data_IF_665119125413
#
_entry.id   IF_665119125413
#
_cell.length_a   1.000
_cell.length_b   1.000
_cell.length_c   1.000
_cell.angle_alpha   90.00
_cell.angle_beta   90.00
_cell.angle_gamma   90.00
#
_symmetry.space_group_name_H-M   'P 1'
#
loop_
_entity.id
_entity.type
_entity.pdbx_description
1 polymer ?
#
# COMPACT_ATOMS: atom_id res chain seq x y z
N UNK A 1 -1.11 -7.76 16.08
CA UNK A 1 -0.34 -8.76 15.21
C UNK A 1 0.26 -9.44 15.55
N UNK A 2 0.87 -10.18 15.04
CA UNK A 2 2.11 -11.35 15.73
C UNK A 2 3.02 -11.16 14.79
N UNK A 3 4.56 -11.30 15.14
CA UNK A 3 5.64 -11.27 13.78
C UNK A 3 6.51 -12.93 14.59
N UNK A 4 6.38 -13.66 13.23
CA UNK A 4 6.55 -15.13 12.82
C UNK A 4 8.30 -15.02 12.32
N UNK A 5 9.09 -15.86 13.10
CA UNK A 5 10.36 -15.60 12.79
C UNK A 5 10.62 -16.99 12.30
N UNK A 6 11.33 -17.42 11.26
CA UNK A 6 12.35 -18.32 11.11
C UNK A 6 13.73 -18.24 10.66
N UNK A 7 14.76 -19.21 11.00
CA UNK A 7 15.70 -18.74 11.00
C UNK A 7 16.05 -20.26 11.13
N UNK A 8 17.01 -20.39 9.20
CA UNK A 8 17.73 -21.57 9.41
C UNK A 8 19.34 -21.43 9.01
N UNK A 9 19.75 -21.41 10.18
CA UNK A 9 20.94 -20.72 10.05
C UNK A 9 21.51 -19.07 9.74
N UNK A 10 22.85 -18.77 9.65
CA UNK A 10 22.91 -17.18 9.12
C UNK A 10 22.43 -17.01 7.73
N UNK A 11 22.18 -17.82 6.67
CA UNK A 11 22.37 -17.62 5.83
C UNK A 11 20.40 -17.34 5.21
N UNK A 12 19.23 -18.25 5.96
CA UNK A 12 18.10 -18.13 5.14
C UNK A 12 17.16 -17.28 6.79
N UNK A 13 16.69 -16.43 6.75
CA UNK A 13 16.20 -16.15 7.49
C UNK A 13 14.68 -15.40 6.96
N UNK A 14 13.75 -15.67 7.49
CA UNK A 14 12.44 -14.89 6.92
C UNK A 14 11.60 -14.35 8.48
N UNK A 15 11.11 -12.86 8.55
CA UNK A 15 10.20 -12.63 9.52
C UNK A 15 9.21 -11.74 8.98
N UNK A 16 7.87 -12.15 9.24
CA UNK A 16 6.72 -11.72 8.92
C UNK A 16 5.80 -11.62 9.82
N UNK A 17 5.46 -10.34 9.92
CA UNK A 17 4.28 -10.39 10.68
C UNK A 17 2.63 -10.26 10.42
N UNK A 18 1.65 -10.64 10.75
CA UNK A 18 0.45 -10.88 10.60
C UNK A 18 -0.73 -10.78 11.96
N UNK A 19 -1.55 -11.09 11.30
CA UNK A 19 -2.86 -10.24 12.07
C UNK A 19 -3.23 -11.96 12.65
N UNK A 20 -3.56 -12.23 13.70
CA UNK A 20 -4.62 -12.98 14.42
C UNK A 20 -6.07 -13.11 14.61
N UNK A 21 -6.43 -11.95 14.60
CA UNK A 21 -7.07 -11.62 15.00
C UNK A 21 -7.65 -10.50 15.10
N UNK A 22 -8.76 -9.94 14.90
CA UNK A 22 -9.29 -7.98 14.29
C UNK A 22 -9.62 -7.86 15.84
N UNK A 23 -9.75 -6.70 16.12
CA UNK A 23 -10.94 -6.43 17.38
C UNK A 23 -11.75 -5.80 16.29
N UNK A 24 -13.26 -6.55 17.22
CA UNK A 24 -14.34 -6.62 16.85
C UNK A 24 -15.72 -5.52 18.12
N UNK A 25 -16.69 -4.86 17.06
CA UNK A 25 -17.33 -4.22 17.83
C UNK A 25 -18.74 -4.93 16.87
N UNK A 26 -19.72 -5.54 16.93
CA UNK A 26 -20.96 -6.23 16.18
C UNK A 26 -22.20 -6.07 16.96
N UNK A 27 -22.84 -5.64 15.94
CA UNK A 27 -24.18 -5.57 16.34
C UNK A 27 -25.56 -5.55 15.57
N UNK A 28 -26.27 -6.19 15.63
CA UNK A 28 -27.57 -6.61 14.21
C UNK A 28 -28.45 -5.10 14.84
N UNK A 29 -28.10 -4.55 15.88
CA UNK A 29 -28.88 -3.64 16.29
C UNK A 29 -28.07 -2.25 15.61
N UNK A 30 -28.18 -0.86 16.37
CA UNK A 30 -27.42 0.37 16.29
C UNK A 30 -25.96 -0.08 17.45
N UNK A 31 -25.17 0.15 16.44
CA UNK A 31 -23.69 0.40 17.20
C UNK A 31 -23.67 1.92 17.35
N UNK A 32 -23.36 2.00 18.85
CA UNK A 32 -23.24 3.55 19.65
C UNK A 32 -22.04 3.71 20.00
N UNK A 33 -21.06 4.15 19.49
CA UNK A 33 -19.70 5.29 20.48
C UNK A 33 -19.76 6.59 20.47
N UNK A 34 -19.41 6.86 21.79
CA UNK A 34 -19.32 8.00 22.04
C UNK A 34 -18.25 7.94 22.93
N UNK A 35 -17.27 9.36 22.84
CA UNK A 35 -15.99 9.30 23.71
C UNK A 35 -15.31 10.85 23.66
N UNK A 36 -14.23 10.83 23.76
CA UNK A 36 -13.28 12.09 23.64
C UNK A 36 -12.65 11.88 22.05
N UNK A 37 -12.01 10.96 21.78
CA UNK A 37 -11.34 10.37 20.50
C UNK A 37 -11.62 8.92 20.43
N UNK A 38 -11.94 8.70 18.84
CA UNK A 38 -12.22 7.44 18.62
C UNK A 38 -11.01 7.00 17.83
N UNK A 39 -10.08 5.52 17.99
CA UNK A 39 -8.90 5.26 16.98
C UNK A 39 -9.20 3.84 16.89
N UNK A 40 -9.29 3.31 15.53
CA UNK A 40 -9.32 1.88 14.56
C UNK A 40 -8.00 1.93 13.68
N UNK A 41 -6.98 0.78 14.34
CA UNK A 41 -6.17 0.32 13.35
C UNK A 41 -6.47 -1.18 13.12
N UNK A 42 -6.39 -1.71 11.83
CA UNK A 42 -7.21 -2.88 11.69
C UNK A 42 -8.31 -3.15 12.41
N UNK A 43 -9.34 -2.83 12.93
CA UNK A 43 -10.64 -3.17 13.65
C UNK A 43 -11.56 -3.20 12.62
N UNK A 44 -12.30 -3.43 13.48
CA UNK A 44 -13.57 -3.77 13.02
C UNK A 44 -14.87 -3.11 13.28
N UNK A 45 -15.84 -2.34 13.40
CA UNK A 45 -17.56 -1.96 13.72
C UNK A 45 -18.28 -2.09 13.03
N UNK A 46 -18.99 -2.59 13.63
CA UNK A 46 -20.13 -3.32 12.37
C UNK A 46 -21.74 -3.08 13.20
N UNK A 47 -22.57 -2.44 12.53
CA UNK A 47 -24.19 -2.67 13.11
C UNK A 47 -25.54 -2.52 12.18
N UNK A 48 -26.61 -2.26 12.30
CA UNK A 48 -27.55 -1.77 11.70
C UNK A 48 -27.23 -0.40 11.23
N UNK A 49 -27.61 0.19 12.32
CA UNK A 49 -26.23 2.32 12.22
C UNK A 49 -25.71 1.65 12.75
N UNK A 50 -24.41 2.10 12.68
CA UNK A 50 -23.20 2.64 13.17
C UNK A 50 -23.15 3.99 13.04
N UNK A 51 -22.86 4.53 14.54
CA UNK A 51 -22.62 5.88 14.85
C UNK A 51 -21.66 6.11 15.82
N UNK A 52 -20.71 7.06 15.47
CA UNK A 52 -19.81 7.23 16.34
C UNK A 52 -19.09 8.88 16.41
N UNK A 53 -19.65 9.34 17.30
CA UNK A 53 -19.93 10.45 18.06
C UNK A 53 -18.67 10.90 18.90
N UNK A 54 -17.83 11.87 18.67
CA UNK A 54 -16.15 12.26 19.47
C UNK A 54 -16.23 13.55 19.53
N UNK A 55 -15.61 14.22 20.93
CA UNK A 55 -15.61 15.41 20.99
C UNK A 55 -14.46 16.47 20.17
N UNK A 56 -13.30 15.11 20.04
CA UNK A 56 -12.05 15.53 18.92
C UNK A 56 -12.06 15.14 17.99
N UNK A 57 -10.98 13.79 17.75
CA UNK A 57 -11.01 13.12 15.95
C UNK A 57 -11.43 11.56 16.13
N UNK A 58 -11.98 11.14 15.41
CA UNK A 58 -12.31 10.45 14.57
C UNK A 58 -11.03 9.58 13.86
N UNK A 59 -10.07 8.31 14.43
CA UNK A 59 -9.09 7.83 13.14
C UNK A 59 -9.80 6.57 12.95
N UNK A 60 -9.85 6.50 11.63
CA UNK A 60 -10.21 4.89 10.75
C UNK A 60 -8.91 4.72 10.38
N UNK A 61 -7.56 3.70 10.64
CA UNK A 61 -6.86 3.79 10.31
C UNK A 61 -6.08 2.09 9.93
N UNK A 62 -5.26 2.26 9.38
CA UNK A 62 -4.20 0.80 8.35
C UNK A 62 -3.02 0.48 9.99
N UNK A 63 -3.25 -1.02 10.38
CA UNK A 63 -2.04 -1.64 10.76
C UNK A 63 -0.91 -2.05 9.96
N UNK A 64 0.07 -1.41 10.29
CA UNK A 64 1.35 -1.75 9.10
C UNK A 64 1.73 -3.10 9.50
N UNK A 65 1.89 -3.94 8.39
CA UNK A 65 2.89 -5.32 8.38
C UNK A 65 3.46 -4.94 7.90
N UNK A 66 5.17 -5.61 8.20
CA UNK A 66 6.26 -5.82 7.47
C UNK A 66 6.97 -7.44 7.38
N UNK A 67 7.43 -7.56 6.36
CA UNK A 67 7.82 -8.80 5.69
C UNK A 67 9.63 -8.36 5.54
N UNK A 68 10.37 -9.65 6.02
CA UNK A 68 11.85 -9.39 5.94
C UNK A 68 12.07 -10.79 5.41
N UNK A 69 12.91 -11.17 4.30
CA UNK A 69 13.47 -12.38 3.70
C UNK A 69 14.25 -12.20 3.32
N UNK A 70 15.68 -12.97 3.93
CA UNK A 70 16.86 -13.25 3.21
C UNK A 70 17.30 -14.87 3.11
N UNK A 71 17.45 -14.53 1.54
CA UNK A 71 17.98 -16.20 1.41
C UNK A 71 19.12 -16.34 0.69
N UNK A 72 20.12 -17.38 0.60
CA UNK A 72 21.87 -17.53 0.40
C UNK A 72 22.18 -18.29 0.90
N UNK A 73 23.50 -18.61 0.08
CA UNK A 73 24.65 -18.88 0.42
C UNK A 73 25.94 -18.45 1.05
N UNK A 74 25.71 -17.14 0.95
CA UNK A 74 26.62 -16.47 1.55
C UNK A 74 26.54 -14.80 1.34
N UNK A 75 27.34 -13.53 1.59
CA UNK A 75 27.16 -12.46 1.43
C UNK A 75 27.20 -11.99 -0.01
N UNK A 76 28.04 -12.60 -1.30
CA UNK A 76 27.90 -12.70 -2.39
C UNK A 76 26.66 -13.52 -3.28
N UNK A 77 26.35 -14.03 -2.56
CA UNK A 77 25.47 -15.25 -3.10
C UNK A 77 24.12 -15.25 -2.39
N UNK A 78 23.03 -13.95 -2.80
CA UNK A 78 22.11 -13.66 -1.74
C UNK A 78 20.66 -12.93 -2.09
N UNK A 79 19.63 -12.92 -2.07
CA UNK A 79 18.44 -12.44 -2.42
C UNK A 79 17.78 -12.02 -1.13
N UNK A 80 16.97 -10.68 -1.05
CA UNK A 80 17.03 -10.17 -0.05
C UNK A 80 15.53 -9.58 -0.05
N UNK A 81 14.38 -9.79 0.59
CA UNK A 81 12.82 -9.21 -0.19
C UNK A 81 12.31 -8.40 1.29
N UNK A 82 12.12 -6.96 1.26
CA UNK A 82 11.30 -6.37 2.15
C UNK A 82 10.14 -5.86 1.74
N UNK A 83 8.94 -6.27 2.52
CA UNK A 83 7.85 -6.06 2.27
C UNK A 83 7.08 -4.96 3.34
N UNK A 84 5.86 -3.60 2.94
CA UNK A 84 5.43 -3.45 3.56
C UNK A 84 4.15 -3.30 3.34
N UNK A 85 3.43 -3.96 4.31
CA UNK A 85 1.63 -4.03 3.63
C UNK A 85 0.56 -2.85 5.11
N UNK A 86 -0.47 -2.85 4.55
CA UNK A 86 -0.90 -1.85 4.78
C UNK A 86 -2.49 -3.05 5.45
N UNK A 87 -2.65 -3.22 6.76
CA UNK A 87 -4.21 -3.58 7.08
C UNK A 87 -5.01 -2.77 7.36
N UNK A 88 -6.30 -2.47 6.61
CA UNK A 88 -7.17 -1.26 7.48
C UNK A 88 -8.29 -1.89 8.06
N UNK A 89 -8.47 -0.46 8.61
CA UNK A 89 -9.66 -0.97 9.62
C UNK A 89 -11.47 -0.89 8.46
N UNK A 90 -12.33 -1.32 9.12
CA UNK A 90 -14.03 -1.10 8.50
C UNK A 90 -14.68 -0.60 9.23
N UNK A 91 -15.44 0.19 9.32
CA UNK A 91 -16.76 0.75 9.90
C UNK A 91 -17.80 0.56 8.61
N UNK A 92 -18.65 0.06 8.94
CA UNK A 92 -20.11 -0.77 8.32
C UNK A 92 -21.37 -0.75 8.89
N UNK A 93 -22.44 -0.50 8.29
CA UNK A 93 -23.89 -0.13 9.09
C UNK A 93 -24.95 -0.84 7.57
N UNK A 94 -25.75 -1.55 7.51
CA UNK A 94 -26.58 -1.90 6.63
C UNK A 94 -27.45 -0.63 6.17
N UNK A 95 -28.12 -0.14 7.33
CA UNK A 95 -28.74 1.24 6.75
C UNK A 95 -27.88 2.68 6.91
N UNK A 96 -27.05 2.68 8.05
CA UNK A 96 -26.46 3.70 7.66
C UNK A 96 -24.92 3.88 8.54
N UNK A 97 -23.87 4.77 8.15
CA UNK A 97 -23.11 5.35 9.15
C UNK A 97 -23.25 6.31 9.37
N UNK A 98 -22.71 7.06 10.59
CA UNK A 98 -22.53 8.34 10.46
C UNK A 98 -21.50 8.75 11.77
N UNK A 99 -20.57 9.64 11.34
CA UNK A 99 -19.40 9.97 12.24
C UNK A 99 -19.51 11.40 12.26
N UNK A 100 -19.69 11.55 13.16
CA UNK A 100 -19.43 13.05 14.18
C UNK A 100 -18.03 13.21 15.32
N UNK A 101 -17.24 14.00 14.64
CA UNK A 101 -15.88 14.66 15.39
C UNK A 101 -16.12 16.19 15.09
N UNK A 102 -15.62 16.71 16.53
CA UNK A 102 -15.41 18.22 16.65
C UNK A 102 -14.12 18.97 15.98
N UNK A 103 -13.40 17.73 15.99
CA UNK A 103 -12.21 18.48 15.52
C UNK A 103 -12.01 17.61 13.63
N UNK A 104 -11.35 16.48 13.66
CA UNK A 104 -10.78 15.60 12.65
C UNK A 104 -11.45 14.50 12.24
N UNK A 105 -12.34 14.27 11.16
CA UNK A 105 -12.23 12.44 10.77
C UNK A 105 -11.14 12.50 9.43
N UNK A 106 -10.39 11.63 9.99
CA UNK A 106 -8.76 10.64 8.86
C UNK A 106 -9.31 9.30 8.93
N UNK A 107 -9.76 8.92 7.41
CA UNK A 107 -9.70 7.43 6.91
C UNK A 107 -8.63 7.23 5.69
N UNK A 108 -7.73 6.59 6.56
CA UNK A 108 -6.14 5.93 5.77
C UNK A 108 -6.23 4.69 5.57
N UNK A 109 -6.20 4.88 4.32
CA UNK A 109 -5.97 3.02 4.01
C UNK A 109 -6.98 1.85 4.47
N UNK A 110 -8.12 2.76 4.71
CA UNK A 110 -9.48 1.88 5.08
C UNK A 110 -10.95 2.46 4.66
N UNK A 111 -11.70 1.48 4.94
CA UNK A 111 -13.42 1.65 4.52
C UNK A 111 -14.19 2.30 5.44
N UNK A 112 -15.04 2.43 5.30
CA UNK A 112 -16.29 3.24 6.04
C UNK A 112 -17.17 3.21 4.65
N UNK A 113 -18.47 2.20 4.91
CA UNK A 113 -19.27 1.42 4.15
C UNK A 113 -20.97 1.77 4.53
N UNK A 114 -21.74 1.37 3.99
CA UNK A 114 -23.29 0.99 4.02
C UNK A 114 -23.97 0.57 3.42
N UNK A 115 -24.91 0.11 3.17
CA UNK A 115 -25.90 -0.18 1.85
C UNK A 115 -26.59 1.37 1.89
N UNK A 116 -26.83 1.87 3.26
CA UNK A 116 -27.70 2.92 2.98
C UNK A 116 -26.91 3.92 2.86
N UNK A 117 -27.18 5.41 3.83
CA UNK A 117 -26.47 6.76 3.77
C UNK A 117 -25.30 6.62 5.03
N UNK A 118 -24.05 7.16 4.41
CA UNK A 118 -22.43 7.16 4.71
C UNK A 118 -22.77 8.54 4.94
N UNK A 119 -22.45 9.32 6.78
CA UNK A 119 -22.38 10.19 6.36
C UNK A 119 -21.27 10.98 7.88
N UNK A 120 -20.17 11.81 7.38
CA UNK A 120 -18.94 12.08 8.31
C UNK A 120 -19.41 13.82 8.57
N UNK A 121 -19.30 14.30 9.51
CA UNK A 121 -19.46 15.57 9.62
C UNK A 121 -18.38 16.17 10.95
N UNK A 122 -17.59 16.93 10.41
CA UNK A 122 -16.31 17.34 11.10
C UNK A 122 -15.66 19.09 11.05
N UNK A 123 -14.65 19.40 11.57
CA UNK A 123 -13.97 20.23 10.77
C UNK A 123 -13.15 20.35 9.90
N UNK A 124 -12.31 19.06 9.52
CA UNK A 124 -11.75 18.81 8.89
C UNK A 124 -11.96 17.25 8.26
N UNK A 125 -12.20 16.90 7.18
CA UNK A 125 -12.30 15.55 6.56
C UNK A 125 -11.03 15.09 5.87
N UNK A 126 -10.70 14.12 6.10
CA UNK A 126 -9.04 13.64 5.34
C UNK A 126 -9.38 12.11 5.27
N UNK A 127 -9.53 11.99 3.72
CA UNK A 127 -9.99 10.19 2.99
C UNK A 127 -8.81 9.80 2.61
N UNK A 128 -7.27 9.73 2.86
CA UNK A 128 -6.63 9.06 2.65
C UNK A 128 -5.77 8.10 2.43
N UNK A 129 -4.38 8.26 1.35
CA UNK A 129 -4.28 6.18 0.94
C UNK A 129 -2.98 6.39 2.07
N UNK A 130 -2.99 5.23 2.04
CA UNK A 130 -1.54 4.75 2.75
C UNK A 130 -0.21 4.45 1.56
N UNK A 131 0.68 4.26 1.89
CA UNK A 131 1.49 3.45 1.19
C UNK A 131 2.25 2.13 1.43
N UNK A 132 2.46 1.37 0.59
CA UNK A 132 3.31 -0.20 0.58
C UNK A 132 4.30 0.15 0.02
N UNK A 133 5.15 -0.86 0.06
CA UNK A 133 6.34 -0.83 -0.52
C UNK A 133 6.80 -2.61 -0.41
N UNK A 134 7.40 -2.72 -1.35
CA UNK A 134 8.15 -4.33 -2.07
C UNK A 134 9.44 -3.49 -2.57
N UNK A 135 10.88 -4.36 -1.73
CA UNK A 135 12.26 -4.00 -2.14
C UNK A 135 12.72 -5.33 -2.75
N UNK A 136 13.62 -5.85 -3.53
CA UNK A 136 13.94 -6.73 -3.53
C UNK A 136 15.27 -6.73 -4.23
N UNK A 137 16.37 -7.40 -3.61
CA UNK A 137 17.69 -7.25 -4.01
C UNK A 137 18.23 -8.43 -4.20
N UNK A 138 19.28 -8.66 -5.47
CA UNK A 138 19.80 -9.84 -5.74
C UNK A 138 21.05 -9.48 -5.87
N UNK A 139 22.13 -10.98 -5.01
CA UNK A 139 23.66 -10.62 -5.40
C UNK A 139 23.82 -12.09 -5.62
N UNK A 140 24.81 -12.14 -7.02
CA UNK A 140 25.31 -13.60 -7.33
C UNK A 140 26.43 -13.13 -7.97
N UNK A 141 27.85 -13.93 -7.45
CA UNK A 141 29.21 -14.01 -7.70
C UNK A 141 29.83 -15.13 -7.50
N UNK A 142 30.23 -15.42 -9.17
CA UNK A 142 30.90 -16.49 -9.19
C UNK A 142 32.18 -16.53 -9.98
N UNK A 143 33.29 -17.38 -9.95
CA UNK A 143 34.03 -17.12 -10.67
C UNK A 143 35.18 -18.13 -10.07
N UNK A 144 36.08 -18.01 -10.61
CA UNK A 144 37.41 -19.21 -10.43
C UNK A 144 39.04 -18.51 -10.53
N UNK A 145 40.31 -18.23 -10.69
CA UNK A 145 41.09 -17.71 -11.44
C UNK A 145 41.18 -17.05 -12.30
N UNK A 146 40.73 -17.82 -13.49
CA UNK A 146 40.28 -17.54 -14.36
C UNK A 146 39.40 -17.08 -15.11
N UNK A 147 38.26 -16.96 -14.59
CA UNK A 147 36.52 -16.56 -14.91
C UNK A 147 36.16 -15.80 -13.64
N UNK A 148 35.58 -14.82 -13.61
CA UNK A 148 34.57 -14.50 -12.98
C UNK A 148 33.84 -13.75 -13.78
N UNK A 149 32.22 -13.90 -12.88
CA UNK A 149 31.03 -12.90 -13.25
C UNK A 149 30.19 -12.51 -11.93
N UNK A 150 29.86 -11.16 -11.82
CA UNK A 150 28.76 -10.83 -10.69
C UNK A 150 27.57 -10.15 -11.39
N UNK A 151 26.65 -9.99 -10.51
CA UNK A 151 25.04 -9.68 -10.88
C UNK A 151 24.91 -8.91 -9.73
N UNK A 152 24.60 -8.01 -9.73
CA UNK A 152 23.39 -7.08 -8.45
C UNK A 152 22.20 -6.60 -9.38
N UNK A 153 21.15 -6.87 -8.52
CA UNK A 153 19.99 -6.34 -9.43
C UNK A 153 19.42 -6.01 -7.67
N UNK A 154 18.60 -4.92 -8.04
CA UNK A 154 17.77 -4.19 -7.24
C UNK A 154 16.46 -3.92 -7.63
N UNK A 155 15.37 -3.97 -7.11
CA UNK A 155 14.51 -3.08 -6.87
C UNK A 155 13.46 -2.93 -6.23
N UNK A 156 12.50 -1.41 -6.40
CA UNK A 156 11.73 -1.18 -5.45
C UNK A 156 10.47 -0.46 -6.22
N UNK A 157 9.32 -0.55 -5.52
CA UNK A 157 7.78 -0.23 -6.11
C UNK A 157 7.20 -0.03 -4.63
N UNK A 158 6.62 1.48 -5.34
CA UNK A 158 5.51 1.44 -3.99
C UNK A 158 4.10 1.38 -5.02
N UNK A 159 3.07 1.09 -4.11
CA UNK A 159 1.82 0.78 -4.11
C UNK A 159 0.78 2.15 -3.15
N UNK A 160 -0.48 2.16 -3.73
CA UNK A 160 -1.43 3.26 -3.10
C UNK A 160 -2.29 2.26 -2.41
N UNK A 161 -2.63 2.05 -1.31
CA UNK A 161 -4.16 1.30 -0.67
C UNK A 161 -4.50 2.45 -0.04
N UNK A 162 -5.85 2.78 -1.25
CA UNK A 162 -6.80 3.96 -1.24
C UNK A 162 -7.58 3.78 0.11
N UNK A 163 -8.63 4.57 0.99
CA UNK A 163 -9.27 4.75 1.46
C UNK A 163 -10.82 4.65 0.34
N UNK A 164 -11.68 4.08 1.38
CA UNK A 164 -13.12 4.06 0.51
C UNK A 164 -14.18 4.28 1.47
N UNK A 165 -14.91 5.10 0.58
CA UNK A 165 -16.31 5.71 1.77
C UNK A 165 -17.11 5.20 0.34
N UNK A 166 -17.70 4.34 1.36
CA UNK A 166 -19.34 3.86 -0.39
C UNK A 166 -20.67 4.06 0.91
N UNK A 167 -21.74 4.25 0.00
CA UNK A 167 -22.63 4.20 0.35
C UNK A 167 -24.04 4.21 -0.76
N UNK A 168 -25.39 3.92 -0.54
CA UNK A 168 -26.15 4.30 -1.42
C UNK A 168 -26.31 5.68 -1.21
N UNK A 169 -26.44 6.96 -0.46
CA UNK A 169 -25.46 8.16 -0.43
C UNK A 169 -25.01 8.45 -0.02
N UNK A 170 -23.70 9.06 -0.32
CA UNK A 170 -22.16 9.62 0.38
C UNK A 170 -22.30 11.70 0.99
N UNK A 171 -22.72 11.59 2.22
CA UNK A 171 -22.71 13.31 2.28
C UNK A 171 -21.04 13.80 2.81
N UNK A 172 -20.72 14.19 2.88
CA UNK A 172 -19.27 15.09 3.75
C UNK A 172 -19.54 16.28 3.89
N UNK A 173 -19.61 16.62 5.49
CA UNK A 173 -19.95 18.30 5.86
C UNK A 173 -18.50 18.62 6.74
N UNK A 174 -17.62 19.54 5.69
CA UNK A 174 -16.60 20.05 6.93
C UNK A 174 -16.91 21.26 7.24
N UNK A 175 -16.66 21.69 8.18
CA UNK A 175 -16.53 23.54 8.57
C UNK A 175 -15.33 23.89 7.84
N UNK A 176 -14.02 23.28 7.44
CA UNK A 176 -13.20 23.55 6.94
C UNK A 176 -13.02 23.38 5.71
N UNK A 177 -11.94 22.59 5.53
CA UNK A 177 -11.44 21.19 4.23
C UNK A 177 -11.85 19.78 4.39
N UNK A 178 -12.35 19.42 2.89
CA UNK A 178 -12.19 18.24 2.50
C UNK A 178 -11.47 17.91 1.73
N UNK A 179 -10.31 16.71 2.51
CA UNK A 179 -9.32 16.11 1.47
C UNK A 179 -9.02 14.73 1.09
N UNK A 180 -9.17 14.28 -0.32
CA UNK A 180 -9.82 13.49 -0.90
C UNK A 180 -8.20 13.20 -1.59
N UNK A 181 -7.24 11.72 -1.07
CA UNK A 181 -5.67 12.19 -1.71
C UNK A 181 -5.97 10.16 -2.21
N UNK A 182 -5.84 9.87 -3.37
CA UNK A 182 -5.45 8.51 -3.89
C UNK A 182 -6.18 7.62 -3.11
N UNK A 183 -7.71 8.13 -3.13
CA UNK A 183 -8.91 6.95 -2.30
C UNK A 183 -10.23 7.67 -3.02
N UNK A 184 -11.18 7.00 -2.80
CA UNK A 184 -12.82 6.68 -3.49
C UNK A 184 -13.58 7.14 -2.71
N UNK A 185 -14.55 8.04 -3.34
CA UNK A 185 -16.25 8.28 -2.89
C UNK A 185 -16.77 7.66 -3.95
N UNK A 186 -17.69 6.83 -3.33
CA UNK A 186 -18.80 5.97 -4.16
C UNK A 186 -20.03 6.04 -3.51
N UNK A 187 -20.77 6.22 -4.82
CA UNK A 187 -22.17 6.60 -4.27
C UNK A 187 -23.24 5.76 -5.44
N UNK A 188 -23.55 4.53 -5.19
CA UNK A 188 -24.67 3.20 -5.46
C UNK A 188 -25.55 3.56 -5.07
N UNK A 189 -27.06 3.59 -6.25
CA UNK A 189 -28.30 3.31 -5.93
C UNK A 189 -28.54 2.35 -5.30
N UNK A 190 -29.29 2.15 -4.48
CA UNK A 190 -30.00 1.12 -3.66
C UNK A 190 -30.98 0.79 -4.96
N UNK A 191 -31.58 -0.59 -4.20
CA UNK A 191 -32.83 -1.00 -4.93
C UNK A 191 -33.84 -0.80 -3.63
N UNK A 192 -34.82 0.42 -4.60
CA UNK A 192 -35.87 0.80 -3.50
C UNK A 192 -36.81 1.87 -4.29
N UNK A 193 -37.43 2.71 -3.85
CA UNK A 193 -38.32 4.26 -3.79
C UNK A 193 -37.40 5.03 -3.87
N UNK A 194 -36.12 4.92 -2.79
CA UNK A 194 -35.15 6.27 -2.78
C UNK A 194 -33.76 5.33 -3.09
N UNK A 195 -33.79 5.28 -4.18
CA UNK A 195 -32.42 4.11 -4.69
C UNK A 195 -30.93 5.08 -4.40
N UNK A 196 -31.08 6.58 -4.06
CA UNK A 196 -30.11 7.24 -3.64
C UNK A 196 -28.83 7.52 -4.78
N UNK A 197 -27.94 7.15 -4.51
CA UNK A 197 -27.15 7.21 -5.52
C UNK A 197 -25.72 8.79 -5.52
N UNK A 198 -26.30 9.64 -4.48
CA UNK A 198 -25.84 11.09 -4.30
C UNK A 198 -24.90 11.22 -3.77
N UNK A 199 -23.52 11.40 -4.33
CA UNK A 199 -22.88 12.42 -3.53
C UNK A 199 -22.77 14.10 -3.48
N UNK A 200 -22.95 14.42 -1.84
CA UNK A 200 -22.93 15.60 -1.31
C UNK A 200 -22.05 16.12 -1.17
N UNK A 201 -20.66 17.13 -1.11
CA UNK A 201 -20.00 17.39 -0.16
C UNK A 201 -19.86 19.06 -0.27
N UNK A 202 -20.12 19.22 1.15
CA UNK A 202 -20.01 20.64 1.59
C UNK A 202 -18.53 21.13 2.24
N UNK A 203 -17.83 22.07 1.86
CA UNK A 203 -16.62 22.48 2.83
C UNK A 203 -16.79 23.77 3.11
N UNK A 204 -16.28 24.47 3.94
CA UNK A 204 -16.06 26.30 4.35
C UNK A 204 -15.32 26.72 3.51
N UNK A 205 -14.01 25.97 3.66
CA UNK A 205 -12.84 26.49 2.86
C UNK A 205 -12.68 25.60 1.40
N UNK A 206 -11.96 24.36 1.14
CA UNK A 206 -11.38 24.07 -0.05
C UNK A 206 -12.25 22.54 0.09
N UNK A 207 -12.14 22.08 -1.17
CA UNK A 207 -12.26 20.33 -1.42
C UNK A 207 -11.48 20.41 -2.23
N UNK A 208 -10.69 19.41 -1.63
CA UNK A 208 -9.24 18.96 -2.04
C UNK A 208 -9.13 17.49 -3.06
N UNK A 209 -9.49 17.25 -3.92
CA UNK A 209 -9.41 16.33 -4.50
C UNK A 209 -7.73 15.89 -5.18
N UNK A 210 -7.08 14.93 -4.71
CA UNK A 210 -5.62 14.83 -4.68
C UNK A 210 -4.81 13.49 -5.24
N UNK A 211 -4.31 13.49 -5.99
CA UNK A 211 -3.22 12.52 -6.55
C UNK A 211 -2.30 12.03 -5.54
N UNK A 212 -1.37 10.97 -5.44
CA UNK A 212 -0.62 10.47 -4.73
C UNK A 212 0.54 9.66 -5.73
N UNK A 213 1.50 10.63 -5.53
CA UNK A 213 2.80 10.03 -5.91
C UNK A 213 3.90 8.83 -5.97
N UNK A 214 3.87 7.82 -6.40
CA UNK A 214 4.71 6.00 -6.04
C UNK A 214 5.86 5.86 -6.92
N UNK A 215 7.20 5.91 -5.88
CA UNK A 215 7.94 5.82 -6.73
C UNK A 215 8.49 4.48 -7.10
N UNK A 216 8.77 4.32 -8.13
CA UNK A 216 9.79 3.00 -8.77
C UNK A 216 11.24 2.85 -9.27
N UNK A 217 11.68 1.89 -8.76
CA UNK A 217 13.16 1.91 -9.29
C UNK A 217 13.74 0.45 -9.24
N UNK A 218 14.43 0.19 -10.52
CA UNK A 218 15.23 -0.41 -10.79
C UNK A 218 16.32 -0.72 -11.13
N UNK A 219 17.51 -1.46 -10.85
CA UNK A 219 19.09 -1.23 -11.09
C UNK A 219 19.33 -2.81 -11.26
N UNK A 220 20.39 -2.64 -12.19
CA UNK A 220 21.00 -3.85 -12.74
C UNK A 220 22.45 -3.64 -13.16
N UNK A 221 23.19 -4.69 -12.63
CA UNK A 221 24.84 -4.73 -12.68
C UNK A 221 25.36 -5.99 -13.01
N UNK A 222 25.64 -6.23 -14.02
CA UNK A 222 26.37 -7.26 -14.54
C UNK A 222 27.94 -6.72 -14.76
N UNK A 223 28.90 -7.87 -14.09
CA UNK A 223 30.36 -7.88 -14.42
C UNK A 223 30.57 -8.96 -15.26
N UNK A 224 31.56 -9.67 -15.66
CA UNK A 224 31.78 -10.52 -16.46
C UNK A 224 33.42 -10.55 -16.66
N UNK A 225 34.33 -11.31 -16.64
CA UNK A 225 35.53 -11.41 -17.04
C UNK A 225 36.58 -12.34 -16.73
N UNK A 226 37.08 -12.78 -18.35
CA UNK A 226 37.56 -14.21 -18.18
C UNK A 226 39.08 -14.22 -19.09
N UNK A 227 40.27 -15.29 -19.16
CA UNK A 227 40.83 -15.69 -19.63
C UNK A 227 40.21 -16.97 -20.82
N UNK A 228 40.77 -16.79 -22.23
CA UNK A 228 40.64 -17.14 -22.78
C UNK A 228 41.92 -17.91 -23.73
N UNK A 229 42.27 -19.12 -24.36
CA UNK A 229 43.62 -19.58 -24.63
C UNK A 229 42.94 -20.11 -26.08
N UNK A 230 43.94 -19.53 -27.28
CA UNK A 230 43.53 -20.04 -28.38
C UNK A 230 44.82 -20.57 -28.69
N UNK A 231 44.24 -22.16 -30.06
CA UNK A 231 46.01 -22.79 -29.64
C UNK A 231 45.41 -22.90 -31.58
N UNK A 232 46.32 -22.59 -32.18
CA UNK A 232 45.87 -22.66 -33.84
C UNK A 232 47.43 -23.74 -34.38
N UNK A 233 47.32 -24.82 -35.04
CA UNK A 233 48.33 -25.08 -36.58
C UNK A 233 47.99 -25.16 -37.46
N UNK A 234 48.95 -24.97 -38.09
CA UNK A 234 48.68 -24.24 -39.33
C UNK A 234 49.67 -24.22 -40.22
N UNK A 235 50.54 -25.11 -41.56
CA UNK A 235 51.26 -24.40 -42.50
C UNK A 235 52.89 -24.58 -41.98
N UNK A 236 53.13 -25.30 -41.18
CA UNK A 236 54.24 -25.27 -40.14
C UNK A 236 54.76 -24.51 -39.16
N UNK A 237 54.17 -23.81 -38.72
CA UNK A 237 53.75 -23.10 -37.54
C UNK A 237 52.71 -22.98 -36.29
N UNK A 238 53.24 -23.16 -35.50
CA UNK A 238 52.51 -23.13 -33.70
C UNK A 238 52.18 -21.97 -33.33
N UNK A 239 50.96 -21.48 -33.14
CA UNK A 239 50.49 -20.00 -32.60
C UNK A 239 49.68 -20.27 -31.29
N UNK A 240 50.41 -19.39 -30.47
CA UNK A 240 49.58 -19.71 -28.85
C UNK A 240 49.25 -18.58 -28.56
N UNK A 241 47.58 -17.98 -28.63
CA UNK A 241 47.19 -16.84 -27.84
C UNK A 241 46.41 -16.62 -26.73
N UNK A 242 46.79 -16.09 -25.84
CA UNK A 242 46.17 -15.79 -24.36
C UNK A 242 45.16 -14.46 -24.60
N UNK A 243 43.89 -14.35 -24.16
CA UNK A 243 42.98 -13.25 -24.39
C UNK A 243 42.37 -13.04 -23.18
N UNK A 244 42.42 -11.78 -22.55
CA UNK A 244 41.67 -11.41 -21.62
C UNK A 244 40.50 -10.58 -21.96
N UNK A 245 39.57 -10.93 -21.34
CA UNK A 245 38.28 -10.09 -21.81
C UNK A 245 37.30 -9.46 -20.71
N UNK A 246 36.62 -8.39 -20.40
CA UNK A 246 35.98 -8.31 -19.93
C UNK A 246 34.61 -7.53 -20.12
N UNK A 247 33.49 -7.61 -19.53
CA UNK A 247 32.73 -7.33 -20.18
C UNK A 247 31.46 -6.34 -18.88
N UNK A 248 30.93 -5.40 -19.08
CA UNK A 248 29.84 -4.77 -17.38
C UNK A 248 28.71 -4.32 -18.50
N UNK A 249 27.21 -4.42 -17.99
CA UNK A 249 26.07 -3.93 -18.63
C UNK A 249 25.88 -3.40 -17.07
N UNK A 250 25.47 -2.11 -17.12
CA UNK A 250 24.68 -0.99 -15.90
C UNK A 250 23.87 -0.66 -16.71
N UNK A 251 22.46 -0.76 -15.87
CA UNK A 251 21.02 0.00 -16.13
C UNK A 251 20.58 0.11 -15.18
N UNK A 252 20.01 1.30 -14.92
CA UNK A 252 19.24 1.73 -13.63
C UNK A 252 17.79 2.22 -14.86
N UNK A 253 16.90 2.60 -14.04
CA UNK A 253 15.54 2.74 -14.49
C UNK A 253 14.91 3.59 -13.04
N UNK A 254 14.72 4.76 -13.34
CA UNK A 254 13.84 4.98 -12.16
C UNK A 254 12.59 6.01 -12.51
N UNK A 255 11.30 5.93 -11.91
CA UNK A 255 10.34 6.15 -12.44
C UNK A 255 9.06 6.56 -11.43
N UNK A 256 8.19 7.01 -12.08
CA UNK A 256 7.45 7.17 -11.09
C UNK A 256 5.42 7.00 -11.50
N UNK A 257 4.83 6.37 -10.35
CA UNK A 257 2.87 6.42 -10.79
C UNK A 257 2.50 6.98 -9.91
N UNK A 258 1.20 7.37 -10.53
CA UNK A 258 0.43 8.03 -9.51
C UNK A 258 -1.01 7.25 -9.50
N UNK A 259 -1.98 7.26 -8.50
CA UNK A 259 -2.79 6.64 -7.94
C UNK A 259 -3.62 7.98 -7.99
N UNK A 260 -4.61 7.80 -8.24
CA UNK A 260 -5.66 9.31 -8.46
C UNK A 260 -7.05 9.09 -7.56
N UNK A 261 -7.49 10.16 -7.20
CA UNK A 261 -8.57 9.77 -6.28
C UNK A 261 -9.92 9.88 -7.53
N UNK A 262 -10.95 9.28 -6.85
CA UNK A 262 -12.28 8.90 -7.67
C UNK A 262 -12.99 9.13 -6.71
N UNK A 263 -14.24 10.32 -7.12
CA UNK A 263 -15.44 10.18 -7.08
C UNK A 263 -16.63 9.96 -8.05
N UNK A 264 -17.48 8.77 -7.40
CA UNK A 264 -18.18 8.02 -8.09
C UNK A 264 -19.61 8.03 -7.86
N UNK A 265 -20.87 8.91 -8.87
CA UNK A 265 -21.89 8.53 -8.15
C UNK A 265 -22.84 8.27 -9.70
N UNK A 266 -23.76 7.40 -9.12
CA UNK A 266 -24.98 6.93 -10.15
C UNK A 266 -26.15 8.09 -10.07
N UNK A 267 -26.52 8.76 -8.74
CA UNK A 267 -27.01 10.20 -9.39
C UNK A 267 -26.81 11.38 -9.55
N UNK A 268 -26.68 12.31 -8.13
CA UNK A 268 -25.82 13.44 -8.34
C UNK A 268 -24.76 13.85 -7.79
N UNK A 269 -24.10 14.29 -8.38
CA UNK A 269 -23.08 15.15 -7.16
C UNK A 269 -22.68 16.48 -7.51
N UNK A 270 -22.56 16.84 -6.00
CA UNK A 270 -22.93 18.28 -5.46
C UNK A 270 -21.43 18.38 -4.68
N UNK A 271 -20.52 19.11 -4.94
CA UNK A 271 -19.16 19.68 -4.50
C UNK A 271 -19.40 21.11 -4.07
#
# INVERSE_FOLDING_TARGET
KVTANYNNGDLDRTTHDSILSVGSIESEGTTYIEGKNYTSEAGRVTGKNTIIDVKENITIGSLTLKGDDKFGSDNDNNETYQLTRKAGSEVSGTDSVILNAGNNINVKGSMVGSDGTVQLTAENINILNEKESERKELKNKSGNILSNSSLEEKSYRESAVGSTIIGSNVILDAKNDINIKASNVIAIKGDGENPGGNIIATAGNNINILAETLDNSYSRKEKSSGFSTNFASGGGGFTAGVSYSTNSLEQTRNGTTVAISTLMSEGSTLL
#
